data_IF_201882712859
#
_entry.id   IF_201882712859
#
_cell.length_a   1.000
_cell.length_b   1.000
_cell.length_c   1.000
_cell.angle_alpha   90.00
_cell.angle_beta   90.00
_cell.angle_gamma   90.00
#
_symmetry.space_group_name_H-M   'P 1'
#
loop_
_entity.id
_entity.type
_entity.pdbx_description
1 polymer ?
#
# COMPACT_ATOMS: atom_id res chain seq x y z
N UNK A 1 18.89 -31.01 -3.78
CA UNK A 1 18.26 -30.04 -3.49
C UNK A 1 17.23 -30.22 -1.94
N UNK A 2 17.72 -29.48 -0.66
CA UNK A 2 17.51 -29.48 0.66
C UNK A 2 15.91 -29.52 0.68
N UNK A 3 14.98 -29.82 0.90
CA UNK A 3 13.54 -29.67 1.22
C UNK A 3 13.19 -29.33 2.47
N UNK A 4 13.95 -29.57 3.90
CA UNK A 4 13.57 -29.24 4.84
C UNK A 4 13.95 -27.67 4.76
N UNK A 5 14.98 -26.91 4.08
CA UNK A 5 15.56 -25.87 4.11
C UNK A 5 14.48 -24.94 3.33
N UNK A 6 13.87 -25.10 2.14
CA UNK A 6 13.28 -24.36 1.76
C UNK A 6 12.13 -24.32 2.44
N UNK A 7 10.98 -25.46 3.32
CA UNK A 7 10.34 -25.66 3.57
C UNK A 7 10.48 -24.47 5.08
N UNK A 8 11.29 -24.29 5.65
CA UNK A 8 11.32 -22.99 6.92
C UNK A 8 11.41 -21.66 6.41
N UNK A 9 12.46 -22.22 5.18
CA UNK A 9 12.46 -20.12 4.84
C UNK A 9 10.72 -19.46 3.77
N UNK A 10 10.06 -20.58 3.54
CA UNK A 10 8.59 -20.58 3.40
C UNK A 10 7.86 -20.03 4.32
N UNK A 11 7.90 -20.80 5.70
CA UNK A 11 7.04 -20.45 6.73
C UNK A 11 7.29 -19.32 7.26
N UNK A 12 9.11 -18.72 6.97
CA UNK A 12 9.70 -17.62 7.85
C UNK A 12 9.09 -16.10 6.85
N UNK A 13 8.69 -16.31 5.71
CA UNK A 13 8.60 -15.35 4.61
C UNK A 13 6.93 -15.12 5.26
N UNK A 14 6.15 -16.00 5.07
CA UNK A 14 4.44 -16.06 5.13
C UNK A 14 4.34 -15.87 6.68
N UNK A 15 5.25 -16.21 7.83
CA UNK A 15 4.97 -14.91 8.91
C UNK A 15 5.24 -13.50 8.88
N UNK A 16 6.07 -13.35 8.23
CA UNK A 16 7.06 -12.33 7.64
C UNK A 16 5.96 -11.08 7.17
N UNK A 17 5.50 -11.85 5.89
CA UNK A 17 4.05 -11.23 5.39
C UNK A 17 2.90 -10.83 6.28
N UNK A 18 2.66 -11.49 6.90
CA UNK A 18 1.20 -12.07 7.43
C UNK A 18 1.51 -10.88 8.42
N UNK A 19 2.53 -10.35 9.01
CA UNK A 19 2.93 -9.44 10.01
C UNK A 19 3.10 -7.62 8.99
N UNK A 20 3.57 -8.09 8.13
CA UNK A 20 3.78 -6.49 7.40
C UNK A 20 2.62 -6.51 6.64
N UNK A 21 1.76 -6.89 5.46
CA UNK A 21 0.96 -6.59 5.04
C UNK A 21 -0.18 -5.92 5.50
N UNK A 22 -0.16 -6.01 6.72
CA UNK A 22 -1.58 -5.03 7.42
C UNK A 22 -1.04 -3.53 7.54
N UNK A 23 0.31 -3.28 7.99
CA UNK A 23 1.11 -1.77 7.99
C UNK A 23 1.05 -1.37 6.56
N UNK A 24 1.44 -2.49 5.71
CA UNK A 24 1.57 -1.74 4.14
C UNK A 24 -0.19 -1.31 3.72
N UNK A 25 -1.19 -1.99 3.83
CA UNK A 25 -2.46 -1.92 4.15
C UNK A 25 -2.89 -0.40 4.87
N UNK A 26 -2.05 -0.07 5.81
CA UNK A 26 -2.53 0.91 6.62
C UNK A 26 -2.33 2.57 5.84
N UNK A 27 -0.47 1.62 5.54
CA UNK A 27 -0.13 2.91 5.53
C UNK A 27 -0.17 3.89 4.05
N UNK A 28 -0.67 2.67 2.77
CA UNK A 28 -1.63 2.83 1.58
C UNK A 28 -2.49 3.14 1.37
N UNK A 29 -3.61 3.26 2.84
CA UNK A 29 -4.60 4.10 2.98
C UNK A 29 -4.68 5.43 3.71
N UNK A 30 -3.81 5.64 4.48
CA UNK A 30 -2.70 6.52 4.81
C UNK A 30 -2.94 7.30 3.66
N UNK A 31 -1.80 7.26 2.75
CA UNK A 31 -1.92 8.19 1.63
C UNK A 31 -3.09 8.33 0.57
N UNK A 32 -3.93 7.80 0.45
CA UNK A 32 -5.19 7.45 -0.04
C UNK A 32 -5.80 8.84 1.03
N UNK A 33 -6.19 8.89 2.09
CA UNK A 33 -7.06 9.74 3.01
C UNK A 33 -6.44 10.78 2.65
N UNK A 34 -4.68 11.10 2.71
CA UNK A 34 -3.81 12.45 2.53
C UNK A 34 -4.67 12.63 1.27
N UNK A 35 -4.26 12.27 -0.13
CA UNK A 35 -4.90 12.69 -1.14
C UNK A 35 -6.15 13.19 -1.01
N UNK A 36 -7.02 12.20 -0.79
CA UNK A 36 -8.70 12.73 -0.90
C UNK A 36 -8.77 14.00 0.17
N UNK A 37 -8.31 14.24 1.36
CA UNK A 37 -8.65 14.92 2.57
C UNK A 37 -8.11 16.26 2.27
N UNK A 38 -6.81 16.35 1.15
CA UNK A 38 -6.00 17.78 0.81
C UNK A 38 -6.33 18.23 -0.46
N UNK A 39 -7.00 17.25 -1.19
CA UNK A 39 -6.79 17.62 -2.57
C UNK A 39 -8.24 17.22 -3.24
N UNK A 40 -8.98 16.16 -3.00
CA UNK A 40 -10.35 16.15 -3.63
C UNK A 40 -11.61 16.82 -2.94
N UNK A 41 -11.67 16.65 -1.34
CA UNK A 41 -12.36 17.52 -0.86
C UNK A 41 -12.10 19.23 -0.75
N UNK A 42 -11.54 19.43 -1.47
CA UNK A 42 -11.37 20.84 -1.61
C UNK A 42 -12.30 21.46 -3.07
N UNK A 43 -12.39 20.59 -3.92
CA UNK A 43 -13.88 20.49 -4.54
C UNK A 43 -15.14 20.44 -3.68
N UNK A 44 -16.14 20.87 -4.53
CA UNK A 44 -17.15 21.37 -3.95
C UNK A 44 -18.04 20.39 -3.64
N UNK A 45 -18.64 19.56 -2.92
CA UNK A 45 -19.63 18.38 -2.44
C UNK A 45 -18.56 17.09 -2.61
N UNK A 46 -17.44 17.16 -2.57
CA UNK A 46 -16.64 15.55 -1.95
C UNK A 46 -16.29 16.08 -0.66
N UNK A 47 -17.07 14.98 0.21
CA UNK A 47 -16.64 15.18 1.95
C UNK A 47 -15.41 14.43 1.50
N UNK A 48 -14.77 14.46 2.75
CA UNK A 48 -13.60 14.16 3.38
C UNK A 48 -14.12 12.34 4.07
N UNK A 49 -12.83 12.10 3.83
CA UNK A 49 -13.03 10.22 4.30
C UNK A 49 -12.04 10.18 5.66
N UNK A 50 -12.30 9.07 6.15
CA UNK A 50 -11.68 8.45 7.55
C UNK A 50 -10.60 7.28 6.90
N UNK A 51 -10.06 7.20 7.85
CA UNK A 51 -8.71 5.95 7.84
C UNK A 51 -9.30 4.28 7.30
N UNK A 52 -10.40 4.10 7.86
CA UNK A 52 -11.18 3.05 7.86
C UNK A 52 -11.59 3.04 6.13
N UNK A 53 -12.47 4.10 5.73
CA UNK A 53 -13.02 4.24 4.49
C UNK A 53 -11.51 4.10 3.37
N UNK A 54 -10.69 4.48 3.46
CA UNK A 54 -9.49 5.19 2.81
C UNK A 54 -8.61 3.79 2.61
N UNK A 55 -8.92 2.82 3.56
CA UNK A 55 -8.40 1.54 3.30
C UNK A 55 -9.40 0.82 2.96
N UNK A 56 -10.59 0.63 2.69
CA UNK A 56 -11.39 0.26 1.82
C UNK A 56 -11.22 0.51 0.79
N UNK A 57 -11.50 1.28 0.27
CA UNK A 57 -11.14 1.88 -1.03
C UNK A 57 -10.14 1.36 -1.41
N UNK A 58 -8.62 1.63 -1.25
CA UNK A 58 -7.48 0.94 -1.28
C UNK A 58 -7.50 -0.72 -1.78
N UNK A 59 -8.10 -1.35 -1.07
CA UNK A 59 -8.34 -2.87 -1.25
C UNK A 59 -9.55 -3.22 -2.02
N UNK A 60 -10.46 -2.79 -2.42
CA UNK A 60 -10.98 -2.65 -3.29
C UNK A 60 -10.56 -2.20 -4.89
N UNK A 61 -9.68 -1.26 -4.77
CA UNK A 61 -9.30 -1.36 -5.92
C UNK A 61 -8.11 -1.92 -6.20
N UNK A 62 -7.71 -2.60 -5.34
CA UNK A 62 -6.41 -3.25 -5.49
C UNK A 62 -6.30 -4.71 -6.79
N UNK A 63 -7.23 -5.04 -6.89
CA UNK A 63 -7.18 -6.28 -8.11
C UNK A 63 -7.32 -5.61 -9.28
N UNK A 64 -7.69 -4.83 -9.75
CA UNK A 64 -7.51 -3.59 -11.24
C UNK A 64 -6.23 -3.14 -11.07
N UNK A 65 -5.78 -2.60 -9.85
CA UNK A 65 -4.31 -1.78 -10.22
C UNK A 65 -2.98 -3.03 -10.27
N UNK A 66 -3.48 -4.40 -9.46
CA UNK A 66 -2.36 -4.90 -9.90
C UNK A 66 -1.88 -5.93 -10.80
N UNK A 67 -0.96 -5.56 -11.37
CA UNK A 67 0.45 -6.36 -12.74
C UNK A 67 0.64 -7.18 -11.86
N UNK A 68 0.40 -8.81 -12.19
CA UNK A 68 1.50 -9.83 -11.73
C UNK A 68 2.32 -10.31 -12.41
N UNK A 69 3.34 -9.73 -11.97
CA UNK A 69 4.94 -10.12 -12.03
C UNK A 69 4.57 -11.16 -11.62
N UNK A 70 5.07 -12.39 -11.33
CA UNK A 70 5.47 -13.68 -11.10
C UNK A 70 6.77 -14.25 -10.55
N UNK A 71 7.42 -14.10 -11.05
CA UNK A 71 9.24 -14.12 -10.88
C UNK A 71 9.55 -12.55 -9.79
N UNK A 72 9.15 -12.09 -9.13
CA UNK A 72 9.70 -11.17 -8.24
C UNK A 72 9.89 -11.85 -6.79
N UNK A 73 10.97 -11.58 -6.24
CA UNK A 73 11.14 -11.63 -4.73
C UNK A 73 10.70 -11.24 -4.18
N UNK A 74 10.43 -11.97 -2.74
CA UNK A 74 9.66 -11.97 -1.24
C UNK A 74 9.98 -10.46 -0.77
N UNK A 75 11.10 -9.89 -0.75
CA UNK A 75 12.08 -9.12 -0.46
C UNK A 75 11.34 -7.92 -1.79
N UNK A 76 11.50 -7.88 -2.62
CA UNK A 76 11.36 -7.01 -3.30
C UNK A 76 9.69 -6.35 -3.52
N UNK A 77 8.54 -7.56 -3.17
CA UNK A 77 7.30 -7.46 -2.95
C UNK A 77 7.15 -6.75 -2.03
N UNK A 78 7.69 -6.69 -0.90
CA UNK A 78 7.33 -6.21 0.46
C UNK A 78 7.92 -4.87 0.74
N UNK A 79 9.05 -4.76 -0.13
CA UNK A 79 9.36 -3.23 -0.37
C UNK A 79 8.73 -2.19 -1.17
N UNK A 80 8.60 -3.20 -2.23
CA UNK A 80 7.22 -2.27 -3.20
C UNK A 80 6.57 -1.84 -2.37
N UNK A 81 5.54 -2.73 -1.58
CA UNK A 81 4.18 -2.29 -0.95
C UNK A 81 4.25 -1.12 0.17
N UNK A 82 5.53 -0.83 0.69
CA UNK A 82 6.05 0.43 1.43
C UNK A 82 6.57 1.73 0.34
N UNK A 83 8.02 1.31 -0.17
CA UNK A 83 8.70 2.38 -0.99
C UNK A 83 7.35 3.27 -2.06
N UNK A 84 6.25 2.13 -2.36
CA UNK A 84 5.29 2.97 -3.41
C UNK A 84 4.20 4.06 -3.32
N UNK A 85 3.98 3.76 -1.54
CA UNK A 85 3.09 4.27 -0.83
C UNK A 85 3.55 5.39 -0.36
N UNK A 86 4.81 5.44 -0.08
CA UNK A 86 5.48 6.67 0.15
C UNK A 86 6.26 7.39 -0.29
N UNK A 87 6.42 7.29 -2.59
CA UNK A 87 6.92 8.25 -3.12
C UNK A 87 5.48 8.87 -3.84
N UNK A 88 4.29 8.34 -3.16
CA UNK A 88 2.68 8.54 -3.77
C UNK A 88 2.66 10.18 -2.87
N UNK A 89 2.91 9.26 -1.42
CA UNK A 89 2.92 10.48 -0.32
C UNK A 89 3.41 12.00 -0.34
N UNK A 90 5.14 11.35 -0.56
CA UNK A 90 6.05 12.43 -1.26
C UNK A 90 5.06 13.64 -2.35
N UNK A 91 4.80 12.88 -3.78
CA UNK A 91 4.19 13.49 -4.64
C UNK A 91 3.15 14.24 -4.03
N UNK A 92 2.07 13.60 -3.60
CA UNK A 92 1.01 14.31 -2.71
C UNK A 92 1.35 15.74 -1.57
N UNK A 93 2.11 15.49 -1.04
CA UNK A 93 2.54 16.83 -0.40
C UNK A 93 3.02 17.59 -1.06
N UNK A 94 3.95 17.18 -2.25
CA UNK A 94 4.33 18.21 -2.67
C UNK A 94 3.44 19.14 -3.58
N UNK A 95 2.15 18.85 -4.00
CA UNK A 95 1.14 18.98 -4.68
C UNK A 95 0.58 20.06 -4.23
N UNK A 96 0.17 19.61 -2.92
CA UNK A 96 -0.42 20.49 -1.54
C UNK A 96 0.11 21.50 -1.40
N UNK A 97 1.56 21.74 -1.49
CA UNK A 97 2.37 22.99 -0.98
C UNK A 97 1.89 24.23 -1.93
N UNK A 98 1.51 23.81 -3.28
CA UNK A 98 0.97 24.63 -4.44
C UNK A 98 -0.76 25.49 -4.25
N UNK A 99 -0.98 24.02 -3.71
CA UNK A 99 -2.56 24.42 -3.64
C UNK A 99 -3.20 25.59 -2.17
#
# INVERSE_FOLDING_TARGET
>A
MNYDKNKNDAKKNFIIALVLLPFGLVLSGFVIKYGWNNILSTIDGVPSINLPQAVGINVLISPFASKKNTDEDFATVIARAFISPLVVLLLLWIVTLFM
#
